data_IF_784361247802
#
_entry.id   IF_784361247802
#
_cell.length_a   1.000
_cell.length_b   1.000
_cell.length_c   1.000
_cell.angle_alpha   90.00
_cell.angle_beta   90.00
_cell.angle_gamma   90.00
#
_symmetry.space_group_name_H-M   'P 1'
#
loop_
_entity.id
_entity.type
_entity.pdbx_description
1 polymer ?
#
# COMPACT_ATOMS: atom_id res chain seq x y z
N UNK A 1 8.56 85.40 -18.24
CA UNK A 1 8.31 84.47 -17.68
C UNK A 1 9.11 83.92 -16.32
N UNK A 2 8.18 84.01 -15.09
CA UNK A 2 8.66 84.51 -14.12
C UNK A 2 9.39 83.27 -13.08
N UNK A 3 10.34 83.82 -12.87
CA UNK A 3 11.65 82.91 -11.99
C UNK A 3 11.04 82.01 -10.99
N UNK A 4 10.15 82.54 -10.24
CA UNK A 4 9.42 81.78 -8.95
C UNK A 4 8.72 80.95 -9.40
N UNK A 5 7.92 80.86 -10.95
CA UNK A 5 6.59 80.30 -10.98
C UNK A 5 7.81 79.05 -11.66
N UNK A 6 8.79 79.12 -12.07
CA UNK A 6 9.14 77.69 -12.30
C UNK A 6 9.85 76.60 -11.27
N UNK A 7 10.35 77.48 -10.32
CA UNK A 7 11.25 76.87 -9.26
C UNK A 7 9.95 76.47 -8.38
N UNK A 8 9.08 77.00 -8.18
CA UNK A 8 7.60 76.09 -7.85
C UNK A 8 7.19 75.27 -8.56
N UNK A 9 7.36 74.96 -9.78
CA UNK A 9 7.14 73.85 -10.59
C UNK A 9 7.94 72.57 -10.54
N UNK A 10 9.15 73.38 -10.17
CA UNK A 10 10.44 72.38 -10.33
C UNK A 10 10.61 71.29 -9.02
N UNK A 11 10.18 72.09 -7.97
CA UNK A 11 10.05 71.95 -6.97
C UNK A 11 9.31 71.06 -6.34
N UNK A 12 7.99 70.85 -6.92
CA UNK A 12 6.35 70.37 -7.00
C UNK A 12 6.81 68.92 -7.81
N UNK A 13 7.60 68.93 -8.70
CA UNK A 13 8.23 67.74 -9.50
C UNK A 13 8.85 67.15 -9.10
N UNK A 14 10.01 67.37 -8.59
CA UNK A 14 10.44 66.57 -7.49
C UNK A 14 10.28 65.81 -5.90
N UNK A 15 9.25 66.51 -5.36
CA UNK A 15 8.92 65.96 -4.65
C UNK A 15 7.59 64.63 -4.71
N UNK A 16 7.22 65.15 -6.20
CA UNK A 16 6.59 63.96 -7.09
C UNK A 16 7.55 62.97 -7.31
N UNK A 17 8.46 62.84 -7.97
CA UNK A 17 9.52 61.78 -7.73
C UNK A 17 9.89 61.05 -7.13
N UNK A 18 9.93 61.77 -5.76
CA UNK A 18 10.77 61.18 -4.73
C UNK A 18 9.43 60.53 -3.87
N UNK A 19 8.54 61.06 -4.30
CA UNK A 19 7.07 59.93 -3.67
C UNK A 19 6.57 58.68 -4.40
N UNK A 20 6.79 58.87 -5.51
CA UNK A 20 6.87 57.49 -6.73
C UNK A 20 8.49 56.77 -6.85
N UNK A 21 9.39 56.82 -5.87
CA UNK A 21 10.42 56.30 -5.78
C UNK A 21 9.98 55.47 -4.41
N UNK A 22 9.66 56.11 -3.33
CA UNK A 22 9.92 55.53 -2.09
C UNK A 22 8.41 54.62 -1.94
N UNK A 23 7.43 55.09 -2.83
CA UNK A 23 6.57 53.91 -3.31
C UNK A 23 6.67 52.87 -3.65
N UNK A 24 7.69 52.73 -4.59
CA UNK A 24 8.15 51.45 -5.51
C UNK A 24 9.32 50.48 -4.70
N UNK A 25 10.18 51.61 -3.79
CA UNK A 25 10.96 50.69 -3.44
C UNK A 25 10.31 49.80 -1.97
N UNK A 26 9.18 50.69 -1.01
CA UNK A 26 8.42 50.57 -0.09
C UNK A 26 7.85 48.84 -0.65
N UNK A 27 7.09 49.01 -1.64
CA UNK A 27 6.00 48.48 -2.05
C UNK A 27 6.91 46.89 -2.66
N UNK A 28 7.58 46.95 -3.51
CA UNK A 28 8.90 45.97 -3.84
C UNK A 28 9.74 45.09 -2.56
N UNK A 29 9.92 45.49 -1.82
CA UNK A 29 10.66 45.43 -0.55
C UNK A 29 9.59 44.19 -0.23
N UNK A 30 8.28 45.05 0.66
CA UNK A 30 7.88 44.14 1.34
C UNK A 30 6.83 42.94 0.16
N UNK A 31 6.63 43.01 -0.87
CA UNK A 31 6.27 42.50 -1.62
C UNK A 31 7.21 40.87 -2.08
N UNK A 32 8.37 41.31 -1.87
CA UNK A 32 9.46 40.34 -2.05
C UNK A 32 9.67 39.04 -0.48
N UNK A 33 9.80 40.27 0.57
CA UNK A 33 9.62 39.64 2.02
C UNK A 33 8.82 39.08 1.73
N UNK A 34 7.45 39.38 1.77
CA UNK A 34 6.16 38.09 1.83
C UNK A 34 6.20 37.00 0.91
N UNK A 35 6.58 37.14 -0.12
CA UNK A 35 6.69 35.77 -1.34
C UNK A 35 8.00 34.97 -1.29
N UNK A 36 9.51 35.80 -0.14
CA UNK A 36 10.08 34.55 0.38
C UNK A 36 9.71 34.14 1.77
N UNK A 37 9.02 34.91 2.75
CA UNK A 37 8.36 34.06 3.52
C UNK A 37 7.41 32.90 3.25
N UNK A 38 6.32 33.20 2.07
CA UNK A 38 5.34 32.18 1.95
C UNK A 38 6.31 30.96 0.84
N UNK A 39 7.18 31.23 0.38
CA UNK A 39 7.93 30.55 0.04
C UNK A 39 8.97 29.51 0.98
N UNK A 40 9.33 29.97 1.86
CA UNK A 40 10.39 29.31 2.96
C UNK A 40 9.44 28.10 3.46
N UNK A 41 7.91 29.05 3.95
CA UNK A 41 7.09 28.25 4.55
C UNK A 41 6.45 27.47 3.94
N UNK A 42 6.20 27.24 2.75
CA UNK A 42 6.13 26.00 2.07
C UNK A 42 6.52 25.13 1.44
N UNK A 43 8.26 25.58 1.46
CA UNK A 43 9.21 24.44 1.10
C UNK A 43 9.33 23.53 2.88
N UNK A 44 9.31 24.81 3.70
CA UNK A 44 9.39 23.68 5.45
C UNK A 44 8.82 23.03 5.86
N UNK A 45 7.72 23.31 5.26
CA UNK A 45 6.20 22.35 5.40
C UNK A 45 6.30 20.85 4.64
N UNK A 46 6.68 21.21 2.97
CA UNK A 46 6.68 20.47 2.46
C UNK A 46 8.44 19.21 2.82
N UNK A 47 8.36 19.68 3.10
CA UNK A 47 10.35 19.04 3.85
C UNK A 47 9.82 17.98 5.09
N UNK A 48 8.92 18.85 6.14
CA UNK A 48 8.14 18.12 7.34
C UNK A 48 7.27 16.91 6.77
N UNK A 49 6.88 17.23 6.18
CA UNK A 49 5.88 15.86 5.64
C UNK A 49 6.57 14.75 5.05
N UNK A 50 7.45 15.35 4.23
CA UNK A 50 8.45 14.25 3.19
C UNK A 50 9.39 12.91 4.73
N UNK A 51 9.47 14.06 5.87
CA UNK A 51 10.33 13.07 6.78
C UNK A 51 9.69 12.56 7.82
N UNK A 52 8.15 13.17 8.32
CA UNK A 52 7.04 12.34 8.54
C UNK A 52 6.52 11.32 8.03
N UNK A 53 6.35 11.34 6.38
CA UNK A 53 6.08 9.91 5.72
C UNK A 53 7.38 8.85 5.81
N UNK A 54 8.70 9.40 5.61
CA UNK A 54 9.63 8.45 5.62
C UNK A 54 9.65 7.89 6.99
N UNK A 55 9.50 8.43 8.15
CA UNK A 55 9.79 8.22 9.56
C UNK A 55 8.07 7.05 9.44
N UNK A 56 7.32 7.26 8.72
CA UNK A 56 5.58 6.50 8.97
C UNK A 56 6.18 5.37 8.02
N UNK A 57 6.88 5.47 7.34
CA UNK A 57 7.42 3.71 6.46
C UNK A 57 8.13 3.59 7.02
N UNK A 58 9.52 3.87 7.60
CA UNK A 58 10.00 3.01 8.47
C UNK A 58 9.75 2.43 9.52
N UNK A 59 8.79 2.92 9.96
CA UNK A 59 8.16 2.90 11.59
C UNK A 59 7.41 0.77 10.52
N UNK A 60 6.44 1.62 9.91
CA UNK A 60 5.63 0.22 9.18
C UNK A 60 6.54 -0.76 8.94
N UNK A 61 7.24 -0.32 8.14
CA UNK A 61 8.35 -1.73 7.56
C UNK A 61 8.88 -2.51 8.71
N UNK A 62 9.50 -1.21 9.60
CA UNK A 62 10.05 -2.26 10.86
C UNK A 62 9.13 -3.34 11.48
N UNK A 63 8.10 -2.74 11.99
CA UNK A 63 6.91 -3.40 12.33
C UNK A 63 6.57 -4.65 11.68
N UNK A 64 6.43 -4.65 10.29
CA UNK A 64 6.41 -5.78 9.56
C UNK A 64 7.21 -6.93 9.15
N UNK A 65 8.38 -6.50 9.17
CA UNK A 65 9.68 -7.31 9.56
C UNK A 65 9.69 -7.83 11.40
N UNK A 66 9.09 -7.48 12.00
CA UNK A 66 9.26 -7.85 13.57
C UNK A 66 8.55 -8.64 13.41
N UNK A 67 7.20 -8.67 13.12
CA UNK A 67 6.13 -9.38 12.65
C UNK A 67 6.82 -10.75 12.09
N UNK A 68 7.54 -10.47 10.75
CA UNK A 68 7.72 -11.69 10.11
C UNK A 68 8.68 -12.55 10.98
N UNK A 69 9.61 -12.10 11.57
CA UNK A 69 10.59 -12.54 12.86
C UNK A 69 9.99 -13.28 13.48
N UNK A 70 9.34 -12.53 14.57
CA UNK A 70 8.32 -13.37 15.58
C UNK A 70 7.16 -13.96 15.24
N UNK A 71 6.40 -14.50 13.83
CA UNK A 71 5.57 -15.23 13.51
C UNK A 71 6.59 -16.85 13.03
N UNK A 72 7.79 -16.53 12.32
CA UNK A 72 8.16 -17.69 12.14
C UNK A 72 9.28 -18.10 13.64
N UNK A 73 9.34 -18.12 14.56
CA UNK A 73 9.31 -18.06 15.94
C UNK A 73 8.35 -18.49 16.75
N UNK A 74 7.43 -17.82 16.63
CA UNK A 74 6.18 -18.10 17.80
C UNK A 74 4.86 -18.89 17.27
N UNK A 75 4.52 -18.67 15.90
CA UNK A 75 3.33 -18.98 15.48
C UNK A 75 2.94 -20.57 15.26
N UNK A 76 2.19 -21.18 15.47
CA UNK A 76 1.88 -22.60 15.48
C UNK A 76 0.40 -22.72 14.31
N UNK A 77 -0.53 -21.14 14.42
CA UNK A 77 -1.67 -21.64 14.34
C UNK A 77 -2.18 -20.36 13.62
N UNK A 78 -2.99 -19.97 12.48
CA UNK A 78 -3.68 -18.52 12.28
C UNK A 78 -4.08 -17.80 13.09
N UNK A 79 -4.76 -18.42 14.10
CA UNK A 79 -5.11 -17.39 15.63
C UNK A 79 -4.12 -16.78 16.32
N UNK A 80 -2.70 -17.96 16.26
CA UNK A 80 -1.95 -16.80 17.14
C UNK A 80 -1.12 -15.90 16.65
N UNK A 81 -0.96 -16.14 14.94
CA UNK A 81 -0.48 -15.29 14.13
C UNK A 81 -1.76 -13.44 14.16
N UNK A 82 -2.69 -14.15 13.91
CA UNK A 82 -3.92 -13.15 14.34
C UNK A 82 -3.60 -12.35 15.57
N UNK A 83 -3.27 -12.72 16.70
CA UNK A 83 -2.74 -12.06 18.21
C UNK A 83 -1.83 -11.67 17.68
N UNK A 84 -0.85 -11.89 16.93
CA UNK A 84 0.53 -11.49 16.87
C UNK A 84 0.30 -9.85 16.24
N UNK A 85 -0.52 -9.83 15.06
CA UNK A 85 -1.07 -8.91 14.16
C UNK A 85 -1.46 -7.81 15.17
N UNK A 86 -2.27 -8.32 16.04
CA UNK A 86 -3.74 -7.27 16.74
C UNK A 86 -2.23 -6.75 18.18
N UNK A 87 -1.27 -7.17 18.37
CA UNK A 87 -0.46 -6.88 19.24
C UNK A 87 0.83 -5.51 18.75
N UNK A 88 1.41 -5.94 17.45
CA UNK A 88 1.83 -5.00 16.69
C UNK A 88 1.42 -3.58 15.61
N UNK A 89 -0.19 -4.47 15.39
CA UNK A 89 -0.86 -3.34 14.15
C UNK A 89 -2.36 -3.53 14.86
N UNK A 90 -2.87 -2.90 15.81
CA UNK A 90 -4.13 -3.02 16.27
C UNK A 90 -5.43 -3.03 15.72
N UNK A 91 -4.83 -1.31 14.96
CA UNK A 91 -5.70 -1.06 13.56
C UNK A 91 -6.33 -1.85 12.57
N UNK A 92 -5.41 -3.38 12.48
CA UNK A 92 -5.30 -3.68 11.26
C UNK A 92 -5.57 -5.36 10.91
N UNK A 93 -6.10 -5.99 10.42
CA UNK A 93 -6.88 -7.30 10.54
C UNK A 93 -5.83 -7.52 9.12
N UNK A 94 -5.54 -9.12 9.79
CA UNK A 94 -4.78 -10.22 8.62
C UNK A 94 -5.63 -10.59 7.68
N UNK A 95 -5.87 -11.07 6.59
CA UNK A 95 -7.21 -12.18 5.90
C UNK A 95 -6.68 -13.25 5.72
N UNK A 96 -7.48 -14.14 5.85
CA UNK A 96 -7.36 -15.85 6.15
C UNK A 96 -7.57 -16.05 4.33
N UNK A 97 -7.30 -17.03 3.81
CA UNK A 97 -7.33 -17.77 2.62
C UNK A 97 -7.63 -18.82 3.33
N UNK A 98 -8.37 -20.04 3.32
CA UNK A 98 -8.96 -21.75 3.40
C UNK A 98 -8.54 -22.22 2.39
N UNK A 99 -8.93 -21.98 0.98
CA UNK A 99 -8.38 -22.64 -0.13
C UNK A 99 -6.49 -22.81 -0.17
N UNK A 100 -6.30 -21.38 0.01
CA UNK A 100 -5.12 -21.82 -0.34
C UNK A 100 -4.03 -21.63 0.78
N UNK A 101 -4.65 -21.62 2.20
CA UNK A 101 -3.91 -22.06 3.11
C UNK A 101 -3.42 -20.95 3.96
N UNK A 102 -3.23 -20.08 3.15
CA UNK A 102 -2.40 -18.73 3.92
C UNK A 102 -3.11 -17.67 4.38
N UNK A 103 -2.63 -16.84 5.47
CA UNK A 103 -3.21 -16.03 5.85
C UNK A 103 -2.22 -14.52 5.51
N UNK A 104 -2.57 -13.02 4.37
CA UNK A 104 -1.86 -12.07 4.25
C UNK A 104 -2.21 -11.62 5.50
N UNK A 105 -1.37 -10.63 5.74
CA UNK A 105 -1.42 -9.12 7.03
C UNK A 105 -0.81 -8.44 5.59
N UNK A 106 -1.45 -7.40 5.79
CA UNK A 106 -1.14 -5.96 5.10
C UNK A 106 -1.56 -4.72 5.79
N UNK A 107 -0.25 -4.05 5.99
CA UNK A 107 -0.07 -2.99 6.87
C UNK A 107 -0.42 -1.84 5.58
N UNK A 108 0.18 -2.16 4.63
CA UNK A 108 0.00 -1.07 3.31
C UNK A 108 0.12 -1.91 1.82
N UNK A 109 -0.22 -1.16 0.72
CA UNK A 109 -0.09 -1.94 -0.64
C UNK A 109 1.43 -2.83 -0.51
N UNK A 110 2.65 -1.82 -0.17
CA UNK A 110 3.70 -2.21 -0.47
C UNK A 110 4.14 -2.89 0.93
N UNK A 111 3.73 -3.15 1.99
CA UNK A 111 4.15 -3.66 3.32
C UNK A 111 2.89 -4.68 3.97
N UNK A 112 3.39 -6.19 3.36
CA UNK A 112 3.01 -7.15 3.40
C UNK A 112 3.52 -8.28 3.70
N UNK A 113 3.01 -9.28 4.62
CA UNK A 113 3.45 -10.69 4.46
C UNK A 113 2.18 -11.98 4.37
N UNK A 114 2.68 -12.56 3.88
CA UNK A 114 1.79 -13.86 3.58
C UNK A 114 2.58 -15.23 4.42
N UNK A 115 1.58 -15.85 5.10
CA UNK A 115 1.82 -17.24 5.76
C UNK A 115 1.45 -18.13 5.58
N UNK A 116 2.19 -19.76 5.03
CA UNK A 116 1.62 -20.70 4.39
C UNK A 116 1.42 -21.35 5.42
N UNK A 117 0.47 -22.11 5.97
CA UNK A 117 0.20 -23.01 7.05
C UNK A 117 0.00 -24.71 6.16
N UNK A 118 0.47 -25.79 6.52
CA UNK A 118 0.08 -27.17 5.86
C UNK A 118 -0.88 -27.79 6.13
N UNK A 119 -2.39 -27.32 7.38
CA UNK A 119 -3.39 -27.71 7.10
C UNK A 119 -4.37 -26.95 7.88
N UNK A 120 -5.44 -26.93 7.33
CA UNK A 120 -7.10 -26.83 7.70
C UNK A 120 -7.42 -27.64 9.26
N UNK A 121 -7.55 -26.70 10.01
CA UNK A 121 -8.35 -27.34 11.34
C UNK A 121 -9.91 -27.11 11.18
N UNK A 122 -10.86 -27.85 11.84
CA UNK A 122 -11.74 -27.78 12.09
C UNK A 122 -12.46 -27.81 13.20
N UNK A 123 -12.21 -26.72 14.49
CA UNK A 123 -12.69 -26.81 15.67
C UNK A 123 -14.29 -27.46 16.07
N UNK A 124 -14.27 -28.67 16.89
CA UNK A 124 -14.99 -29.40 16.68
C UNK A 124 -16.36 -28.67 17.63
N UNK A 125 -16.11 -27.96 18.27
CA UNK A 125 -17.00 -27.27 19.47
C UNK A 125 -17.70 -26.41 18.87
N UNK A 126 -17.57 -25.21 18.02
CA UNK A 126 -17.45 -23.99 17.07
C UNK A 126 -17.57 -24.34 15.17
N UNK A 127 -17.16 -25.04 14.79
CA UNK A 127 -17.53 -25.47 13.51
C UNK A 127 -16.65 -24.65 13.18
N UNK A 128 -15.43 -23.60 13.38
CA UNK A 128 -15.02 -22.45 12.85
C UNK A 128 -13.61 -23.44 12.05
N UNK A 129 -13.31 -23.08 11.14
CA UNK A 129 -11.82 -23.28 10.34
C UNK A 129 -10.70 -22.54 10.76
N UNK A 130 -9.69 -22.86 11.05
CA UNK A 130 -8.28 -22.30 10.97
C UNK A 130 -7.41 -23.09 10.93
N UNK A 131 -5.83 -22.25 10.20
CA UNK A 131 -5.07 -22.60 9.56
C UNK A 131 -4.29 -23.09 10.68
N UNK A 132 -3.52 -24.23 10.74
CA UNK A 132 -2.42 -24.73 11.45
C UNK A 132 -1.38 -25.29 11.09
N UNK A 133 -0.45 -25.29 11.67
CA UNK A 133 1.37 -25.76 11.26
C UNK A 133 2.00 -24.70 10.29
N UNK A 134 2.31 -23.75 10.59
CA UNK A 134 3.11 -22.32 10.31
C UNK A 134 4.12 -23.55 9.52
N UNK A 135 4.22 -23.22 7.91
CA UNK A 135 5.31 -23.61 6.95
C UNK A 135 6.51 -22.72 6.60
N UNK A 136 6.17 -21.69 6.26
CA UNK A 136 6.76 -20.35 5.91
C UNK A 136 6.01 -19.02 6.01
N UNK A 137 6.63 -17.98 6.31
CA UNK A 137 6.23 -16.71 5.88
C UNK A 137 6.98 -15.82 4.59
N UNK A 138 6.13 -15.95 3.56
CA UNK A 138 6.76 -15.05 2.56
C UNK A 138 6.86 -13.36 2.72
N UNK A 139 8.13 -12.97 2.94
CA UNK A 139 8.49 -11.37 3.11
C UNK A 139 8.95 -10.99 1.82
N UNK A 140 8.54 -11.56 0.34
CA UNK A 140 8.73 -10.57 -0.68
C UNK A 140 8.37 -9.48 -0.92
N UNK A 141 7.49 -9.07 -0.46
CA UNK A 141 6.76 -7.47 -0.75
C UNK A 141 7.79 -6.71 -0.04
N UNK A 142 8.56 -6.97 1.21
CA UNK A 142 9.63 -6.20 1.93
C UNK A 142 10.85 -6.14 1.65
N UNK A 143 10.95 -7.35 0.14
CA UNK A 143 12.62 -7.06 -0.83
C UNK A 143 11.95 -6.46 -1.63
N UNK A 144 10.74 -5.81 -1.72
CA UNK A 144 10.89 -4.83 -3.28
C UNK A 144 10.33 -6.16 -4.27
N UNK A 145 10.16 -6.92 -4.16
CA UNK A 145 9.96 -8.50 -4.72
C UNK A 145 8.10 -8.83 -4.89
N UNK A 146 7.24 -7.96 -4.61
CA UNK A 146 5.98 -8.12 -4.36
C UNK A 146 5.35 -8.36 -5.71
N UNK A 147 4.75 -9.79 -5.66
CA UNK A 147 4.22 -10.59 -7.09
C UNK A 147 3.39 -9.24 -7.35
N UNK A 148 3.13 -8.98 -8.61
CA UNK A 148 2.31 -8.39 -9.11
C UNK A 148 0.60 -8.61 -9.01
N UNK A 149 -0.17 -8.46 -8.36
CA UNK A 149 -1.65 -9.13 -7.54
C UNK A 149 -1.84 -10.08 -8.48
N UNK A 150 -2.09 -10.87 -8.79
CA UNK A 150 -3.30 -11.73 -9.78
C UNK A 150 -4.77 -10.88 -8.74
N UNK A 151 -5.19 -10.04 -9.61
CA UNK A 151 -6.98 -9.84 -9.43
C UNK A 151 -7.03 -11.26 -8.84
N UNK A 152 -7.59 -11.31 -7.29
CA UNK A 152 -8.81 -11.98 -7.14
C UNK A 152 -10.03 -11.39 -7.04
N UNK A 153 -10.50 -11.43 -8.49
CA UNK A 153 -11.60 -11.50 -9.37
C UNK A 153 -11.83 -12.56 -9.80
N UNK A 154 -12.17 -13.25 -9.39
CA UNK A 154 -13.55 -14.53 -9.92
C UNK A 154 -13.99 -15.05 -8.45
N UNK A 155 -14.93 -14.74 -7.67
CA UNK A 155 -15.33 -15.04 -6.72
C UNK A 155 -17.48 -15.58 -7.68
N UNK A 156 -17.83 -16.72 -7.86
CA UNK A 156 -18.69 -17.32 -7.72
C UNK A 156 -19.25 -17.21 -8.61
N UNK A 157 -20.09 -17.92 -9.50
CA UNK A 157 -21.12 -18.79 -9.58
C UNK A 157 -21.43 -20.37 -9.35
N UNK A 158 -22.17 -21.03 -8.53
CA UNK A 158 -22.76 -22.42 -9.16
C UNK A 158 -24.19 -22.15 -9.52
N UNK A 159 -24.27 -23.16 -10.60
CA UNK A 159 -25.70 -23.59 -10.51
C UNK A 159 -25.30 -25.43 -11.20
N UNK A 160 -26.86 -26.47 -10.60
CA UNK A 160 -26.13 -27.53 -10.96
C UNK A 160 -27.08 -28.27 -12.28
N UNK A 161 -26.26 -28.66 -12.97
CA UNK A 161 -27.88 -29.34 -13.77
C UNK A 161 -27.31 -30.83 -13.94
N UNK A 162 -28.46 -31.88 -13.31
CA UNK A 162 -28.32 -33.19 -12.83
C UNK A 162 -29.27 -34.00 -14.07
N UNK A 163 -28.33 -34.94 -14.67
CA UNK A 163 -28.58 -36.43 -15.21
C UNK A 163 -29.54 -36.39 -16.55
N UNK A 164 -28.39 -36.85 -17.56
CA UNK A 164 -28.74 -37.85 -18.50
C UNK A 164 -27.64 -38.98 -18.93
N UNK A 165 -28.68 -40.17 -18.54
CA UNK A 165 -27.38 -41.67 -18.23
C UNK A 165 -27.39 -42.16 -20.25
N UNK A 166 -26.17 -43.12 -20.11
CA UNK A 166 -26.62 -43.57 -21.28
C UNK A 166 -26.86 -44.35 -22.26
N UNK A 167 -26.63 -44.89 -23.09
CA UNK A 167 -26.16 -46.41 -23.33
C UNK A 167 -24.92 -46.52 -24.37
N UNK A 168 -23.84 -47.11 -23.91
CA UNK A 168 -23.23 -47.91 -25.01
C UNK A 168 -24.06 -49.10 -26.13
N UNK A 169 -23.12 -49.35 -27.38
CA UNK A 169 -22.18 -50.40 -27.53
C UNK A 169 -21.28 -50.35 -28.47
N UNK A 170 -20.57 -51.79 -28.69
CA UNK A 170 -20.24 -53.16 -28.54
C UNK A 170 -19.36 -53.85 -29.10
N UNK A 171 -18.63 -54.95 -28.23
CA UNK A 171 -17.79 -55.63 -29.00
C UNK A 171 -18.10 -56.43 -29.83
N UNK A 172 -16.42 -55.97 -31.12
CA UNK A 172 -16.67 -57.11 -31.98
C UNK A 172 -15.02 -57.91 -31.90
N UNK A 173 -15.18 -58.97 -32.08
CA UNK A 173 -13.86 -59.93 -31.55
C UNK A 173 -13.10 -60.56 -32.52
N UNK A 174 -12.21 -60.78 -32.12
CA UNK A 174 -11.08 -62.05 -33.65
C UNK A 174 -10.14 -61.68 -34.47
N UNK A 175 -8.87 -62.02 -34.25
CA UNK A 175 -8.09 -62.95 -35.17
C UNK A 175 -6.18 -62.37 -34.80
N UNK A 176 -6.12 -63.51 -34.73
CA UNK A 176 -5.57 -64.82 -34.53
C UNK A 176 -3.74 -64.65 -35.50
N UNK A 177 -3.11 -65.28 -34.95
CA UNK A 177 -1.61 -65.94 -35.88
C UNK A 177 -0.77 -64.86 -35.92
N UNK A 178 0.89 -65.19 -35.66
CA UNK A 178 1.36 -66.25 -35.83
C UNK A 178 2.26 -66.21 -34.34
N UNK A 179 3.05 -67.27 -34.59
CA UNK A 179 4.15 -68.15 -33.42
C UNK A 179 4.90 -68.72 -34.78
N UNK A 180 6.15 -68.90 -33.71
CA UNK A 180 7.56 -69.30 -34.26
C UNK A 180 8.39 -68.63 -35.46
N UNK A 181 9.83 -68.27 -34.77
CA UNK A 181 10.88 -68.83 -34.64
C UNK A 181 11.83 -69.22 -33.77
#
# INVERSE_FOLDING_TARGET
MNMKNISIALSVVVVLLLATLLMQKGSYVSQATEHYEKTTTKSFKGASQIIEYVNNSIETNKGVWTLACEAVQSVKTSQDQARLEAKLFPSVKGTMSIANKTRKFEASSDYYIVSNFAKVEVDKKTEVKSLSGLVSVNVNALLGNAAVAASDEDEEEGEEAVVEEAPAPKKAAKGKKGKKR
#
